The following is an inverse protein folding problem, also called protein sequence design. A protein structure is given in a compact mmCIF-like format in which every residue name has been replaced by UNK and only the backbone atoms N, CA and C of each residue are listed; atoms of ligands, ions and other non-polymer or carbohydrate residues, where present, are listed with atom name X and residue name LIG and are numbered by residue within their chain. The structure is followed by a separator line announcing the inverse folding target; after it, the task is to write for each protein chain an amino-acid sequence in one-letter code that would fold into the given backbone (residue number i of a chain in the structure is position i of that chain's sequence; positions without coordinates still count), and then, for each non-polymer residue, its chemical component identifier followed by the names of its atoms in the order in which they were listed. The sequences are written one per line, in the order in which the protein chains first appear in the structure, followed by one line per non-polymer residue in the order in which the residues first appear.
data_IF_320382163970
#
_entry.id   IF_320382163970
#
_cell.length_a   1.000
_cell.length_b   1.000
_cell.length_c   1.000
_cell.angle_alpha   90.00
_cell.angle_beta   90.00
_cell.angle_gamma   90.00
#
_symmetry.space_group_name_H-M   'P 1'
#
loop_
_entity.id
_entity.type
_entity.pdbx_description
1 polymer ?
#
# COMPACT_ATOMS: atom_id res chain seq x y z
N UNK A 1 -10.35 3.48 8.67
CA UNK A 1 -9.91 1.95 9.23
C UNK A 1 -8.99 2.32 10.48
N UNK A 2 -8.57 1.24 11.16
CA UNK A 2 -7.87 1.20 12.83
C UNK A 2 -6.75 1.49 12.47
N UNK A 3 -5.62 2.66 12.76
CA UNK A 3 -4.09 2.21 12.60
C UNK A 3 -3.80 0.89 12.88
N UNK A 4 -2.48 0.86 11.47
CA UNK A 4 -1.63 -0.48 12.07
C UNK A 4 -1.08 -0.43 13.16
N UNK A 5 -1.13 -1.38 14.00
CA UNK A 5 0.22 -1.10 15.13
C UNK A 5 1.83 -1.66 14.94
N UNK A 6 2.84 -1.20 15.32
CA UNK A 6 3.99 -1.53 15.15
C UNK A 6 4.33 -3.43 14.80
N UNK A 7 3.59 -4.26 15.82
CA UNK A 7 3.54 -5.39 15.36
C UNK A 7 3.12 -6.34 13.87
N UNK A 8 1.74 -5.51 13.71
CA UNK A 8 0.93 -5.36 12.68
C UNK A 8 1.90 -5.09 11.56
N UNK A 9 2.60 -3.74 11.56
CA UNK A 9 3.49 -3.54 10.24
C UNK A 9 4.73 -4.88 10.09
N UNK A 10 5.43 -4.88 11.10
CA UNK A 10 6.29 -6.02 10.86
C UNK A 10 6.15 -7.08 10.32
N UNK A 11 4.98 -8.15 10.56
CA UNK A 11 4.27 -9.03 9.80
C UNK A 11 3.64 -8.60 8.60
N UNK A 12 3.09 -7.78 8.10
CA UNK A 12 2.86 -7.69 6.56
C UNK A 12 4.04 -7.06 5.85
N UNK A 13 4.80 -6.62 6.47
CA UNK A 13 5.83 -6.45 5.93
C UNK A 13 6.94 -7.01 5.46
N UNK A 14 6.93 -8.64 6.37
CA UNK A 14 7.22 -9.77 6.15
C UNK A 14 6.41 -10.70 4.90
N UNK A 15 5.22 -10.78 5.16
CA UNK A 15 4.38 -11.30 4.11
C UNK A 15 4.67 -10.93 2.61
N UNK A 16 4.53 -9.34 2.70
CA UNK A 16 5.02 -8.73 1.40
C UNK A 16 6.24 -9.11 0.86
N UNK A 17 7.07 -9.35 1.55
CA UNK A 17 8.77 -9.10 0.90
C UNK A 17 8.49 -9.83 -0.38
N UNK A 18 8.39 -10.84 -0.67
CA UNK A 18 8.25 -11.98 -1.76
C UNK A 18 7.05 -11.36 -3.13
N UNK A 19 5.98 -10.51 -2.46
CA UNK A 19 4.83 -9.80 -3.57
C UNK A 19 5.58 -9.23 -4.88
N UNK A 20 5.76 -9.12 -5.53
CA UNK A 20 6.11 -7.96 -6.90
C UNK A 20 4.87 -7.13 -7.34
N UNK A 21 5.68 -5.65 -6.74
CA UNK A 21 4.48 -4.81 -7.09
C UNK A 21 3.66 -4.83 -8.38
N UNK A 22 2.44 -4.87 -7.92
CA UNK A 22 1.10 -5.22 -8.72
C UNK A 22 0.50 -3.50 -9.57
N UNK A 23 1.37 -2.20 -8.94
CA UNK A 23 0.86 -0.59 -9.31
C UNK A 23 1.71 -0.18 -9.64
N UNK A 24 2.08 0.59 -10.35
CA UNK A 24 2.89 1.06 -10.81
C UNK A 24 2.76 2.62 -11.21
N UNK A 25 3.10 3.71 -10.17
CA UNK A 25 2.62 5.15 -10.56
C UNK A 25 3.87 5.72 -10.92
N UNK A 26 3.61 6.15 -12.47
CA UNK A 26 4.61 6.67 -13.44
C UNK A 26 4.69 8.11 -12.90
N UNK A 27 5.34 8.90 -13.75
CA UNK A 27 5.60 10.33 -13.43
C UNK A 27 4.59 11.28 -13.56
N UNK A 28 3.34 10.93 -13.77
CA UNK A 28 1.75 11.92 -13.87
C UNK A 28 1.49 11.46 -11.99
N UNK A 29 2.48 10.82 -11.57
CA UNK A 29 1.95 10.30 -10.14
C UNK A 29 0.62 9.40 -9.86
N UNK A 30 -0.34 10.21 -8.82
CA UNK A 30 -1.21 9.46 -7.96
C UNK A 30 -2.85 9.82 -8.85
N UNK A 31 -3.08 9.42 -9.92
CA UNK A 31 -4.40 9.44 -10.80
C UNK A 31 -5.55 8.72 -10.24
N UNK A 32 -6.80 9.31 -10.76
CA UNK A 32 -7.68 8.60 -10.50
C UNK A 32 -7.71 7.29 -10.70
N UNK A 33 -6.99 7.41 -12.33
CA UNK A 33 -6.98 5.53 -13.06
C UNK A 33 -6.12 4.97 -11.76
N UNK A 34 -5.18 5.60 -11.59
CA UNK A 34 -4.11 4.87 -10.64
C UNK A 34 -4.69 4.45 -9.07
N UNK A 35 -5.47 5.39 -8.54
CA UNK A 35 -6.35 5.29 -7.18
C UNK A 35 -7.32 4.04 -7.57
N UNK A 36 -8.05 4.09 -8.69
CA UNK A 36 -9.25 2.71 -9.19
C UNK A 36 -8.52 1.65 -9.11
N UNK A 37 -7.10 1.19 -9.98
CA UNK A 37 -6.20 0.19 -9.72
C UNK A 37 -6.10 -0.53 -8.55
N UNK A 38 -5.33 0.46 -7.86
CA UNK A 38 -5.26 0.33 -6.63
C UNK A 38 -6.02 -0.07 -5.89
N UNK A 39 -7.28 0.55 -5.62
CA UNK A 39 -8.57 -0.25 -4.74
C UNK A 39 -9.18 -1.34 -5.51
N UNK A 40 -8.90 -1.58 -6.38
CA UNK A 40 -9.15 -2.92 -7.06
C UNK A 40 -8.50 -3.98 -6.33
N UNK A 41 -6.85 -3.86 -6.82
CA UNK A 41 -5.99 -4.74 -5.84
C UNK A 41 -5.83 -4.79 -4.97
N UNK A 42 -6.08 -4.22 -3.58
CA UNK A 42 -6.34 -3.99 -2.30
C UNK A 42 -7.44 -4.84 -2.27
N UNK A 43 -8.77 -5.28 -2.95
CA UNK A 43 -10.09 -6.06 -2.63
C UNK A 43 -9.72 -7.15 -2.74
N UNK A 44 -8.97 -7.47 -3.81
CA UNK A 44 -8.61 -8.97 -4.53
C UNK A 44 -7.39 -9.62 -3.20
N UNK A 45 -6.67 -8.73 -3.24
CA UNK A 45 -5.16 -9.43 -2.36
C UNK A 45 -5.32 -8.99 -0.90
N UNK A 46 -5.93 -7.68 -0.58
CA UNK A 46 -5.98 -7.19 0.83
C UNK A 46 -4.24 -6.75 1.15
N UNK A 47 -3.44 -7.11 0.83
CA UNK A 47 -1.97 -6.84 0.92
C UNK A 47 -1.43 -6.52 -0.60
N UNK A 48 -0.89 -5.47 -0.61
CA UNK A 48 -0.45 -5.32 -2.43
C UNK A 48 1.33 -4.29 -2.45
N UNK A 49 2.40 -4.13 -2.95
CA UNK A 49 3.19 -3.50 -3.22
C UNK A 49 2.67 -2.46 -4.07
N UNK A 50 2.78 -1.33 -4.02
CA UNK A 50 2.96 0.01 -4.80
C UNK A 50 4.08 0.61 -5.29
N UNK A 51 4.22 0.90 -6.44
CA UNK A 51 6.09 0.68 -6.92
C UNK A 51 6.11 2.35 -7.64
N UNK A 52 6.51 3.54 -7.31
CA UNK A 52 6.70 4.77 -7.62
C UNK A 52 7.65 4.62 -8.40
N UNK A 53 7.36 5.16 -9.82
CA UNK A 53 8.69 5.55 -10.76
C UNK A 53 9.31 6.32 -10.95
N UNK A 54 9.12 7.53 -9.84
CA UNK A 54 9.69 8.74 -10.11
C UNK A 54 10.97 8.30 -9.26
N UNK A 55 12.39 9.54 -10.34
CA UNK A 55 13.75 9.05 -9.84
C UNK A 55 13.82 10.71 -9.38
N UNK A 56 13.52 10.94 -7.73
CA UNK A 56 14.31 11.71 -7.10
C UNK A 56 14.69 11.67 -5.48
N UNK A 57 15.80 12.54 -5.29
CA UNK A 57 16.17 12.15 -3.77
C UNK A 57 15.64 12.33 -3.18
N UNK A 58 16.56 12.71 -1.79
CA UNK A 58 15.96 12.85 0.02
C UNK A 58 14.39 13.86 -0.72
N UNK A 59 14.20 14.83 -1.53
CA UNK A 59 12.95 15.55 -1.62
C UNK A 59 12.07 14.47 -2.28
N UNK A 60 12.54 13.13 -2.83
CA UNK A 60 11.05 12.37 -3.37
C UNK A 60 10.73 11.19 -2.02
N UNK A 61 11.18 11.64 -1.19
CA UNK A 61 10.60 10.53 -0.13
C UNK A 61 9.75 11.28 0.34
N UNK A 62 9.20 12.75 1.13
CA UNK A 62 8.25 13.41 1.75
C UNK A 62 7.14 13.26 0.60
N UNK A 63 7.76 13.12 -0.58
CA UNK A 63 6.52 13.24 -2.12
C UNK A 63 5.95 12.22 -1.81
N UNK A 64 6.51 10.82 -1.84
CA UNK A 64 6.11 9.57 -1.91
C UNK A 64 5.16 9.45 -0.32
N UNK A 65 5.77 9.61 0.81
CA UNK A 65 5.14 9.43 1.65
C UNK A 65 3.35 10.46 1.73
N UNK A 66 4.02 11.80 1.17
CA UNK A 66 1.94 12.35 0.91
C UNK A 66 1.57 11.55 0.58
N UNK A 67 2.44 10.60 -0.61
CA UNK A 67 1.15 9.94 -1.60
C UNK A 67 0.49 8.88 -1.01
N UNK A 68 1.13 8.53 -0.11
CA UNK A 68 0.93 6.88 0.36
C UNK A 68 -0.29 7.22 1.57
N UNK A 69 -0.16 8.38 2.39
CA UNK A 69 -0.99 9.32 3.08
C UNK A 69 -2.70 9.77 2.30
N UNK A 70 -2.55 10.01 1.28
CA UNK A 70 -3.44 10.45 0.21
C UNK A 70 -4.10 9.18 0.21
N UNK A 71 -3.41 8.16 -0.26
CA UNK A 71 -4.08 6.84 -0.86
C UNK A 71 -5.07 6.54 0.55
N UNK A 72 -4.52 6.21 1.63
CA UNK A 72 -4.53 6.11 2.73
C UNK A 72 -6.04 6.66 3.15
N UNK A 73 -5.88 7.98 3.02
CA UNK A 73 -7.29 8.65 2.93
C UNK A 73 -8.52 8.36 2.03
N UNK A 74 -8.09 8.09 0.91
CA UNK A 74 -9.05 8.16 -0.63
C UNK A 74 -9.57 6.79 -0.07
N UNK A 75 -8.93 5.73 -0.10
CA UNK A 75 -8.77 4.26 0.35
C UNK A 75 -9.29 3.61 1.50
N UNK A 76 -9.41 4.34 2.23
CA UNK A 76 -9.45 3.59 3.70
C UNK A 76 -8.48 2.41 4.28
N UNK A 77 -7.58 2.87 3.55
CA UNK A 77 -6.43 1.62 3.42
C UNK A 77 -4.98 1.62 4.72
N UNK A 78 -4.34 0.57 5.27
CA UNK A 78 -3.32 1.43 6.13
C UNK A 78 -2.01 1.04 5.38
N UNK A 79 -0.88 1.54 6.04
CA UNK A 79 0.41 1.32 4.73
C UNK A 79 1.01 1.01 6.34
N UNK A 80 1.64 -0.34 5.77
CA UNK A 80 2.73 -0.87 6.43
C UNK A 80 4.01 -0.57 6.65
N UNK A 81 4.44 -0.01 5.53
CA UNK A 81 6.21 0.31 5.26
C UNK A 81 6.02 1.00 4.00
N UNK A 82 7.10 1.60 3.93
CA UNK A 82 8.25 1.93 2.41
C UNK A 82 9.04 1.42 2.27
N UNK A 83 9.30 0.57 1.30
CA UNK A 83 10.99 -0.08 1.15
C UNK A 83 11.42 0.69 -0.56
N UNK A 84 12.47 2.08 0.26
CA UNK A 84 12.50 2.31 -1.31
C UNK A 84 11.49 3.29 -1.94
N UNK A 85 11.22 2.62 -3.02
CA UNK A 85 10.62 3.28 -3.99
C UNK A 85 8.95 2.53 -4.21
N UNK A 86 8.91 2.06 -2.90
CA UNK A 86 7.90 0.23 -2.98
C UNK A 86 7.03 0.78 -1.57
N UNK A 87 6.03 1.23 -1.86
CA UNK A 87 4.44 0.99 -0.49
C UNK A 87 4.30 -0.17 -0.07
N UNK A 88 4.20 -0.61 0.83
CA UNK A 88 3.42 -1.94 1.22
C UNK A 88 1.86 -1.59 2.03
N UNK A 89 0.56 -1.68 1.40
CA UNK A 89 -0.82 -1.35 1.32
C UNK A 89 -1.79 -2.28 2.03
N UNK A 90 -1.87 -2.37 2.80
CA UNK A 90 -2.93 -3.24 3.12
C UNK A 90 -4.66 -2.78 3.65
N UNK A 91 -5.86 -3.38 3.63
CA UNK A 91 -6.91 -3.05 3.67
C UNK A 91 -7.32 -4.78 3.79
N UNK A 92 -8.12 -4.95 4.91
CA UNK A 92 -8.88 -6.42 4.96
C UNK A 92 -10.06 -6.29 4.05
N UNK A 93 -10.57 -7.41 3.74
CA UNK A 93 -11.50 -7.88 2.41
C UNK A 93 -13.10 -7.11 3.44
N UNK A 94 -13.75 -6.56 2.53
CA UNK A 94 -14.85 -6.49 3.25
C UNK A 94 -15.69 -7.20 3.99
N UNK A 95 -16.04 -8.16 3.23
CA UNK A 95 -16.92 -9.98 3.73
C UNK A 95 -15.49 -10.60 4.53
N UNK A 96 -15.77 -10.86 6.22
CA UNK A 96 -14.81 -11.20 7.03
C UNK A 96 -14.49 -12.83 6.46
N UNK A 97 -15.29 -13.60 5.78
CA UNK A 97 -15.09 -14.75 5.41
C UNK A 97 -14.45 -15.18 4.19
N UNK A 98 -13.71 -13.96 3.41
CA UNK A 98 -13.05 -14.02 2.38
C UNK A 98 -11.90 -13.33 2.60
N UNK A 99 -11.19 -13.11 3.58
CA UNK A 99 -9.99 -12.45 4.51
C UNK A 99 -9.07 -13.50 4.22
N UNK A 100 -7.81 -12.94 3.43
CA UNK A 100 -6.62 -14.15 3.88
C UNK A 100 -5.46 -13.74 4.06
N UNK A 101 -5.05 -12.44 4.36
CA UNK A 101 -4.63 -11.39 5.11
C UNK A 101 -4.77 -11.85 6.11
N UNK A 102 -3.81 -11.90 7.50
CA UNK A 102 -4.02 -11.98 9.26
C UNK A 102 -2.64 -11.54 9.60
N UNK A 103 -2.67 -9.86 10.04
CA UNK A 103 -1.97 -9.20 10.41
C UNK A 103 -1.70 -8.84 12.08
N UNK A 104 -2.41 -9.58 12.49
CA UNK A 104 -2.23 -10.04 14.03
C UNK A 104 -1.92 -11.57 14.63
N UNK A 105 -2.30 -12.47 13.93
CA UNK A 105 -1.39 -14.08 14.50
C UNK A 105 -0.22 -13.78 15.05
#
# INVERSE_FOLDING_TARGET
MKPLSSSQRKRLRGLAHDLNPLVHLGKAGLTDAALAQIDKELADHELIKVRFLESGGAGGKAERDSRIDEIQNRLGCGAAGRVGHVAILYRPHADPGKRKVDPGK
#
